data_IF_950540742665
#
_entry.id   IF_950540742665
#
_cell.length_a   1.000
_cell.length_b   1.000
_cell.length_c   1.000
_cell.angle_alpha   90.00
_cell.angle_beta   90.00
_cell.angle_gamma   90.00
#
_symmetry.space_group_name_H-M   'P 1'
#
loop_
_entity.id
_entity.type
_entity.pdbx_description
1 polymer ?
#
# COMPACT_ATOMS: atom_id res chain seq x y z
N UNK A 1 25.02 -6.14 7.01
CA UNK A 1 25.17 -4.98 8.67
C UNK A 1 23.82 -5.41 9.11
N UNK A 2 23.74 -6.02 10.50
CA UNK A 2 22.65 -5.74 11.45
C UNK A 2 22.11 -4.87 11.95
N UNK A 3 20.81 -4.59 11.09
CA UNK A 3 20.14 -3.12 11.39
C UNK A 3 19.65 -3.32 12.75
N UNK A 4 19.89 -3.48 13.57
CA UNK A 4 18.53 -3.99 14.88
C UNK A 4 17.96 -2.86 14.59
N UNK A 5 16.56 -3.20 14.22
CA UNK A 5 15.57 -2.51 13.98
C UNK A 5 15.27 -1.87 15.12
N UNK A 6 15.21 -0.46 16.13
CA UNK A 6 14.63 -0.33 17.70
C UNK A 6 13.29 -0.45 17.27
N UNK A 7 12.46 -0.88 17.61
CA UNK A 7 10.93 -1.10 18.12
C UNK A 7 10.82 0.33 18.83
N UNK A 8 11.11 0.96 19.59
CA UNK A 8 10.90 2.33 20.29
C UNK A 8 10.96 2.91 19.58
N UNK A 9 11.87 3.29 18.54
CA UNK A 9 12.27 4.32 17.40
C UNK A 9 11.29 4.70 16.29
N UNK A 10 10.87 2.98 15.90
CA UNK A 10 9.55 3.18 15.23
C UNK A 10 8.27 3.35 15.87
N UNK A 11 8.49 2.96 16.65
CA UNK A 11 6.77 3.34 17.58
C UNK A 11 6.77 4.93 17.63
N UNK A 12 8.36 5.27 17.95
CA UNK A 12 8.15 7.20 17.78
C UNK A 12 7.85 7.87 16.87
N UNK A 13 8.07 7.26 15.54
CA UNK A 13 8.35 7.66 14.46
C UNK A 13 6.71 7.57 13.92
N UNK A 14 6.08 6.32 14.37
CA UNK A 14 4.90 6.16 13.97
C UNK A 14 3.57 7.46 14.77
N UNK A 15 4.19 7.53 15.78
CA UNK A 15 3.72 8.14 16.68
C UNK A 15 3.35 10.03 16.34
N UNK A 16 4.65 10.17 16.18
CA UNK A 16 4.95 11.50 15.26
C UNK A 16 4.09 12.31 13.88
N UNK A 17 4.43 10.81 13.56
CA UNK A 17 3.41 11.01 11.91
C UNK A 17 1.78 10.96 12.46
N UNK A 18 1.50 10.48 13.02
CA UNK A 18 -0.12 10.57 13.83
C UNK A 18 -0.04 11.76 14.30
N UNK A 19 0.39 12.20 15.17
CA UNK A 19 0.31 13.53 16.02
C UNK A 19 -0.04 14.68 15.06
N UNK A 20 0.65 14.76 13.91
CA UNK A 20 -0.15 15.75 12.73
C UNK A 20 -0.77 15.55 12.39
N UNK A 21 -1.89 14.75 12.32
CA UNK A 21 -3.36 13.94 12.07
C UNK A 21 -4.11 14.86 13.03
N UNK A 22 -3.97 14.77 14.22
CA UNK A 22 -4.53 14.79 15.71
C UNK A 22 -4.69 16.63 15.73
N UNK A 23 -6.15 16.72 15.03
CA UNK A 23 -6.87 17.61 14.96
C UNK A 23 -7.46 18.03 14.24
N UNK A 24 -7.01 17.39 12.61
CA UNK A 24 -7.99 17.50 11.65
C UNK A 24 -8.80 16.36 11.25
N UNK A 25 -8.89 15.39 11.70
CA UNK A 25 -9.65 14.19 11.54
C UNK A 25 -10.04 13.40 13.21
N UNK A 26 -10.87 13.21 13.77
CA UNK A 26 -11.57 11.91 14.40
C UNK A 26 -10.89 11.21 14.69
N UNK A 27 -9.80 10.56 15.97
CA UNK A 27 -9.59 9.64 16.30
C UNK A 27 -9.79 8.19 16.05
N UNK A 28 -11.14 8.22 15.81
CA UNK A 28 -11.65 7.05 15.52
C UNK A 28 -11.58 6.85 13.79
N UNK A 29 -11.60 7.76 13.19
CA UNK A 29 -11.56 7.73 11.73
C UNK A 29 -9.87 7.92 11.00
N UNK A 30 -9.18 8.51 11.63
CA UNK A 30 -8.11 8.57 11.11
C UNK A 30 -7.34 7.42 11.17
N UNK A 31 -7.23 6.50 12.05
CA UNK A 31 -6.92 4.66 12.52
C UNK A 31 -6.91 4.25 10.85
N UNK A 32 -8.08 4.19 10.71
CA UNK A 32 -8.54 3.66 9.50
C UNK A 32 -7.61 4.11 8.37
N UNK A 33 -7.74 5.20 7.91
CA UNK A 33 -6.84 5.70 6.64
C UNK A 33 -5.35 5.54 6.75
N UNK A 34 -4.76 5.33 7.84
CA UNK A 34 -3.38 5.05 8.45
C UNK A 34 -2.88 3.72 7.98
N UNK A 35 -4.08 2.70 9.07
CA UNK A 35 -3.83 1.33 8.73
C UNK A 35 -3.90 1.18 7.62
N UNK A 36 -4.75 1.79 6.57
CA UNK A 36 -5.05 1.12 5.14
C UNK A 36 -3.77 1.11 4.44
N UNK A 37 -3.35 2.78 4.37
CA UNK A 37 -2.03 3.03 3.83
C UNK A 37 -0.93 2.18 4.11
N UNK A 38 -0.81 1.97 5.30
CA UNK A 38 0.65 1.08 6.05
C UNK A 38 0.68 -0.43 5.36
N UNK A 39 -1.00 -0.37 5.06
CA UNK A 39 -1.18 -1.98 4.45
C UNK A 39 -0.89 -1.62 3.40
N UNK A 40 -0.79 -1.09 1.95
CA UNK A 40 -1.20 -0.46 0.66
C UNK A 40 0.20 -0.48 0.66
N UNK A 41 1.22 0.47 1.62
CA UNK A 41 2.76 0.30 1.69
C UNK A 41 3.57 -0.97 1.34
N UNK A 42 3.12 -1.71 2.79
CA UNK A 42 3.66 -3.56 3.02
C UNK A 42 3.21 -3.76 1.61
N UNK A 43 2.34 -3.86 1.16
CA UNK A 43 2.21 -4.99 0.12
C UNK A 43 2.81 -4.72 -1.02
N UNK A 44 2.91 -3.12 -1.57
CA UNK A 44 3.89 -2.73 -2.44
C UNK A 44 5.32 -2.88 -2.05
N UNK A 45 5.97 -2.99 -0.79
CA UNK A 45 7.16 -3.10 -0.72
C UNK A 45 7.22 -4.70 -0.74
N UNK A 46 6.54 -5.48 -0.56
CA UNK A 46 7.00 -6.99 -0.91
C UNK A 46 6.54 -7.32 -2.31
N UNK A 47 5.78 -6.86 -2.60
CA UNK A 47 5.75 -7.19 -4.75
C UNK A 47 6.97 -6.30 -5.36
N UNK A 48 7.70 -5.58 -4.91
CA UNK A 48 9.02 -4.85 -5.58
C UNK A 48 9.58 -5.31 -5.16
N UNK A 49 9.94 -5.68 -4.07
CA UNK A 49 10.82 -6.96 -3.60
C UNK A 49 10.97 -8.06 -4.42
N UNK A 50 9.97 -8.81 -4.92
CA UNK A 50 9.92 -10.06 -5.39
C UNK A 50 9.64 -9.98 -6.80
N UNK A 51 9.50 -8.50 -7.50
CA UNK A 51 9.36 -8.69 -8.75
C UNK A 51 11.11 -8.58 -9.00
N UNK A 52 11.58 -7.85 -8.46
CA UNK A 52 13.14 -7.07 -8.65
C UNK A 52 13.58 -8.70 -8.72
N UNK A 53 13.27 -9.97 -7.08
CA UNK A 53 14.24 -10.67 -7.05
C UNK A 53 14.14 -11.80 -8.73
N UNK A 54 12.55 -11.50 -8.68
CA UNK A 54 11.94 -12.24 -10.20
C UNK A 54 13.09 -11.89 -11.64
N UNK A 55 13.01 -10.60 -11.41
CA UNK A 55 13.68 -10.04 -12.66
C UNK A 55 15.27 -10.01 -12.85
N UNK A 56 15.81 -10.52 -11.98
CA UNK A 56 16.89 -10.75 -11.35
C UNK A 56 17.24 -12.51 -11.98
N UNK A 57 16.55 -13.43 -11.34
CA UNK A 57 16.71 -14.76 -11.71
C UNK A 57 16.47 -15.29 -12.76
N UNK A 58 14.91 -13.98 -14.08
CA UNK A 58 14.85 -14.37 -15.28
C UNK A 58 15.64 -13.59 -16.16
N UNK A 59 16.32 -13.12 -15.66
CA UNK A 59 17.18 -12.42 -16.97
C UNK A 59 16.69 -11.37 -17.42
N UNK A 60 15.91 -10.65 -16.54
CA UNK A 60 14.80 -9.69 -17.65
C UNK A 60 13.72 -10.09 -18.82
N UNK A 61 13.60 -11.24 -18.36
CA UNK A 61 12.17 -12.08 -18.97
C UNK A 61 11.06 -11.71 -18.05
N UNK A 62 10.50 -10.55 -19.01
CA UNK A 62 9.20 -9.89 -18.24
C UNK A 62 7.91 -10.91 -18.01
N UNK A 63 7.60 -11.53 -19.15
CA UNK A 63 6.50 -12.66 -19.50
C UNK A 63 6.46 -13.98 -18.77
N UNK A 64 7.79 -14.21 -17.83
CA UNK A 64 8.38 -15.37 -16.72
C UNK A 64 8.08 -14.92 -15.48
N UNK A 65 8.00 -13.58 -15.04
CA UNK A 65 8.38 -12.60 -14.08
C UNK A 65 6.57 -12.78 -13.66
N UNK A 66 5.99 -11.79 -14.84
CA UNK A 66 4.43 -11.66 -14.69
C UNK A 66 3.83 -12.74 -14.33
N UNK A 67 4.13 -13.80 -15.13
CA UNK A 67 3.67 -15.62 -14.69
C UNK A 67 4.25 -15.65 -13.42
N UNK A 68 4.72 -15.47 -12.79
CA UNK A 68 5.15 -16.35 -11.35
C UNK A 68 4.45 -15.31 -9.90
N UNK A 69 4.64 -14.32 -10.26
CA UNK A 69 3.81 -12.98 -9.31
C UNK A 69 2.27 -13.15 -9.56
N UNK A 70 1.80 -13.74 -10.28
CA UNK A 70 0.32 -14.46 -10.33
C UNK A 70 0.19 -15.15 -9.77
N UNK A 71 1.08 -15.60 -8.69
CA UNK A 71 0.70 -17.02 -7.84
C UNK A 71 1.38 -16.54 -6.45
N UNK A 72 1.88 -14.77 -6.24
CA UNK A 72 1.99 -14.25 -5.25
C UNK A 72 0.63 -14.20 -4.11
N UNK A 73 1.14 -14.28 -3.07
CA UNK A 73 -0.19 -14.02 -2.05
C UNK A 73 -0.58 -12.90 -2.20
N UNK A 74 -0.76 -11.79 -2.97
CA UNK A 74 -1.39 -10.58 -3.50
C UNK A 74 -0.55 -10.39 -4.37
N UNK A 75 -2.17 -10.17 -5.68
CA UNK A 75 -2.22 -9.76 -6.94
C UNK A 75 -2.09 -7.91 -6.54
N UNK A 76 -1.44 -7.74 -7.31
CA UNK A 76 -1.06 -5.89 -7.02
C UNK A 76 -1.15 -5.27 -8.38
N UNK A 77 -2.17 -4.86 -9.12
CA UNK A 77 -2.20 -4.21 -10.46
C UNK A 77 -1.70 -3.34 -10.73
N UNK A 78 -1.88 -2.83 -11.84
CA UNK A 78 -0.37 -2.04 -12.34
C UNK A 78 -1.18 -0.93 -11.43
N UNK A 79 -0.34 0.03 -11.55
CA UNK A 79 -0.52 1.29 -11.49
C UNK A 79 -1.94 1.48 -10.05
N UNK A 80 -1.56 0.80 -9.40
CA UNK A 80 -2.09 0.36 -7.91
C UNK A 80 -1.31 0.56 -6.78
N UNK A 81 -0.13 0.53 -6.75
CA UNK A 81 0.89 0.51 -5.43
C UNK A 81 1.03 1.58 -5.24
N UNK A 82 1.64 1.84 -3.99
CA UNK A 82 1.85 2.65 -3.10
C UNK A 82 2.59 3.82 -4.19
N UNK A 83 3.81 3.60 -4.52
CA UNK A 83 4.86 4.70 -5.39
C UNK A 83 3.88 5.40 -6.32
N UNK A 84 2.92 4.58 -6.98
CA UNK A 84 2.75 5.20 -8.13
C UNK A 84 1.56 6.69 -7.41
N UNK A 85 1.08 6.17 -6.61
CA UNK A 85 -0.11 7.28 -5.49
C UNK A 85 0.75 8.41 -4.67
N UNK A 86 1.84 7.63 -4.32
CA UNK A 86 2.91 8.90 -3.62
C UNK A 86 3.46 9.62 -5.05
N UNK A 87 4.08 9.01 -6.05
CA UNK A 87 4.11 10.31 -7.42
C UNK A 87 3.03 11.17 -8.03
N UNK A 88 1.60 10.73 -7.45
CA UNK A 88 0.14 11.75 -7.92
C UNK A 88 -0.01 12.40 -6.18
N UNK A 89 0.99 12.37 -5.03
CA UNK A 89 0.61 13.23 -3.89
C UNK A 89 0.00 14.37 -4.00
N UNK A 90 0.08 15.35 -5.15
CA UNK A 90 -0.14 16.59 -5.27
C UNK A 90 -1.17 16.90 -6.26
N UNK A 91 -1.70 15.92 -6.75
CA UNK A 91 -2.92 15.95 -7.75
C UNK A 91 -4.13 16.27 -6.77
N UNK A 92 -5.31 16.91 -7.79
CA UNK A 92 -6.12 17.38 -6.71
C UNK A 92 -7.43 16.53 -6.62
N UNK A 93 -7.32 15.56 -7.38
CA UNK A 93 -7.97 14.13 -7.54
C UNK A 93 -7.42 12.60 -6.72
N UNK A 94 -6.32 13.17 -5.68
CA UNK A 94 -5.80 12.07 -4.83
C UNK A 94 -6.53 11.14 -4.13
N UNK A 95 -7.87 12.05 -3.30
CA UNK A 95 -8.52 10.77 -2.87
C UNK A 95 -9.21 9.65 -3.54
N UNK A 96 -9.37 9.83 -5.02
CA UNK A 96 -10.36 9.07 -5.81
C UNK A 96 -9.37 8.36 -6.66
N UNK A 97 -8.38 8.65 -7.34
CA UNK A 97 -7.19 8.17 -7.07
C UNK A 97 -6.98 6.34 -5.98
N UNK A 98 -6.63 7.19 -4.81
CA UNK A 98 -6.68 6.22 -3.90
C UNK A 98 -7.48 4.73 -3.95
N UNK A 99 -8.54 6.05 -3.94
CA UNK A 99 -10.23 4.61 -3.79
C UNK A 99 -10.13 3.75 -5.32
N UNK A 100 -9.99 4.12 -6.52
CA UNK A 100 -9.42 3.50 -7.50
C UNK A 100 -8.49 2.50 -7.25
N UNK A 101 -7.34 2.67 -6.91
CA UNK A 101 -6.45 1.56 -6.43
C UNK A 101 -6.49 0.41 -5.64
N UNK A 102 -7.48 0.81 -4.33
CA UNK A 102 -8.06 0.41 -3.01
C UNK A 102 -9.13 -1.27 -3.85
N UNK A 103 -9.90 -0.52 -4.29
CA UNK A 103 -10.82 -0.85 -5.58
C UNK A 103 -10.95 -2.08 -6.39
N UNK A 104 -9.61 -1.69 -6.97
CA UNK A 104 -8.88 -3.04 -8.13
C UNK A 104 -7.71 -3.75 -7.37
N UNK A 105 -7.60 -3.21 -5.69
CA UNK A 105 -7.11 -4.85 -4.95
C UNK A 105 -7.51 -5.60 -4.90
N UNK A 106 -8.81 -4.73 -4.10
CA UNK A 106 -10.01 -5.30 -3.48
C UNK A 106 -10.82 -7.11 -4.57
N UNK A 107 -10.65 -6.09 -6.01
CA UNK A 107 -10.63 -6.92 -7.16
C UNK A 107 -10.32 -7.77 -7.60
N UNK A 108 -8.77 -7.81 -7.45
CA UNK A 108 -8.13 -8.86 -7.98
C UNK A 108 -7.61 -9.61 -7.16
N UNK A 109 -8.31 -9.57 -5.16
CA UNK A 109 -7.97 -10.38 -4.67
C UNK A 109 -9.33 -10.41 -3.81
N UNK A 110 -10.23 -10.70 -4.72
CA UNK A 110 -11.64 -11.17 -3.54
C UNK A 110 -11.59 -12.05 -2.48
N UNK A 111 -11.09 -13.14 -2.76
CA UNK A 111 -11.09 -14.21 -1.65
C UNK A 111 -10.50 -13.79 -0.62
N UNK A 112 -9.36 -12.80 -0.26
CA UNK A 112 -8.81 -12.21 0.85
C UNK A 112 -9.40 -10.83 1.37
N UNK A 113 -9.52 -10.16 0.41
CA UNK A 113 -9.77 -8.63 0.63
C UNK A 113 -11.53 -8.14 0.58
N UNK A 114 -12.22 -9.09 0.38
CA UNK A 114 -13.61 -8.79 0.41
C UNK A 114 -14.33 -8.16 1.43
N UNK A 115 -14.28 -6.76 1.45
CA UNK A 115 -15.09 -5.56 2.39
C UNK A 115 -13.99 -5.35 3.32
N UNK A 116 -12.63 -5.68 2.84
CA UNK A 116 -11.67 -4.78 3.55
C UNK A 116 -11.26 -3.34 3.92
N UNK A 117 -11.95 -2.95 2.67
CA UNK A 117 -11.77 -1.66 2.26
C UNK A 117 -13.35 -0.87 2.31
N UNK A 118 -14.68 -1.16 2.17
CA UNK A 118 -15.82 -0.66 2.16
C UNK A 118 -16.02 0.85 2.92
N UNK A 119 -15.39 1.21 4.58
CA UNK A 119 -14.98 1.33 4.94
C UNK A 119 -14.65 2.93 5.13
N UNK A 120 -13.96 3.42 4.20
CA UNK A 120 -12.85 4.34 3.99
C UNK A 120 -13.04 4.93 2.85
N UNK A 121 -13.17 6.09 2.65
CA UNK A 121 -13.41 7.10 1.44
C UNK A 121 -12.78 7.65 1.76
N UNK A 122 -11.48 7.83 1.09
CA UNK A 122 -10.80 9.37 0.17
C UNK A 122 -10.70 10.40 -0.05
N UNK A 123 -11.90 10.39 -0.12
CA UNK A 123 -12.95 12.01 -0.88
C UNK A 123 -13.77 12.31 0.34
N UNK A 124 -13.73 11.35 1.34
CA UNK A 124 -15.22 12.01 2.29
C UNK A 124 -13.98 12.77 2.76
N UNK A 125 -14.84 14.77 2.51
CA UNK A 125 -14.67 15.82 3.62
C UNK A 125 -15.62 15.57 4.81
#
# INVERSE_FOLDING_TARGET
>A
MNNIINQDEINSILWKACDTFRGTIDPSEYKNYILVMLFLKYISDVWQDRYAELMEKYNGDQMRVDRQLRYERFILPEGSDYYTLYDQRNEANLGELINIALEKIEDANKQKLENVFRNIDFNSE
#
